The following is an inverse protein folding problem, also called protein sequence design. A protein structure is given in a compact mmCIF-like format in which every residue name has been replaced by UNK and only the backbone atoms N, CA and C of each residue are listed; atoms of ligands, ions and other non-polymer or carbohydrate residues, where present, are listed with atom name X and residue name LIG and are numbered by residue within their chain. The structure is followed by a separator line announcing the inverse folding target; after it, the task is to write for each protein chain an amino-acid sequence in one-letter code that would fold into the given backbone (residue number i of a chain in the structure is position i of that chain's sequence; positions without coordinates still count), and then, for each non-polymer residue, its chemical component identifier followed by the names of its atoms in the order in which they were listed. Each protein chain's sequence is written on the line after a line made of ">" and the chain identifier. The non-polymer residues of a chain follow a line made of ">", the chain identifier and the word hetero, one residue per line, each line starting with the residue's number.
data_IF_179930343940
#
_entry.id   IF_179930343940
#
_cell.length_a   1.000
_cell.length_b   1.000
_cell.length_c   1.000
_cell.angle_alpha   90.00
_cell.angle_beta   90.00
_cell.angle_gamma   90.00
#
_symmetry.space_group_name_H-M   'P 1'
#
loop_
_entity.id
_entity.type
_entity.pdbx_description
1 polymer ?
#
# COMPACT_ATOMS: atom_id res chain seq x y z
N UNK A 1 2.79 -19.11 -19.68
CA UNK A 1 1.68 -18.05 -19.57
C UNK A 1 1.31 -17.51 -21.25
N UNK A 2 0.08 -17.58 -20.98
CA UNK A 2 -0.24 -17.42 -22.52
C UNK A 2 -0.14 -15.87 -22.50
N UNK A 3 -0.18 -15.53 -24.11
CA UNK A 3 0.11 -14.28 -24.39
C UNK A 3 -1.76 -13.16 -23.72
N UNK A 4 -2.79 -13.84 -23.73
CA UNK A 4 -4.22 -13.55 -23.06
C UNK A 4 -3.79 -13.40 -21.38
N UNK A 5 -2.89 -14.24 -20.87
CA UNK A 5 -2.68 -14.05 -19.42
C UNK A 5 -1.71 -12.83 -19.18
N UNK A 6 -1.05 -12.17 -20.13
CA UNK A 6 0.24 -11.23 -20.02
C UNK A 6 -0.34 -10.20 -20.54
N UNK A 7 -1.25 -9.67 -21.38
CA UNK A 7 -1.92 -8.68 -21.22
C UNK A 7 -2.78 -8.05 -20.63
N UNK A 8 -3.66 -9.02 -19.83
CA UNK A 8 -4.40 -9.11 -18.61
C UNK A 8 -3.65 -8.80 -17.27
N UNK A 9 -2.91 -9.29 -16.73
CA UNK A 9 -2.01 -8.69 -15.51
C UNK A 9 -1.30 -7.50 -16.44
N UNK A 10 -1.02 -7.04 -17.65
CA UNK A 10 -0.10 -5.94 -17.77
C UNK A 10 -1.61 -4.56 -17.86
N UNK A 11 -2.50 -4.78 -18.00
CA UNK A 11 -3.97 -3.78 -18.04
C UNK A 11 -4.28 -3.63 -16.70
N UNK A 12 -3.94 -5.03 -15.61
CA UNK A 12 -4.77 -4.98 -14.36
C UNK A 12 -3.32 -4.44 -13.57
N UNK A 13 -2.52 -4.50 -14.00
CA UNK A 13 -1.42 -3.31 -13.15
C UNK A 13 -1.37 -1.99 -13.74
N UNK A 14 -1.43 -1.52 -15.03
CA UNK A 14 -1.09 -0.32 -15.67
C UNK A 14 -2.59 0.25 -15.44
N UNK A 15 -3.33 -0.09 -16.56
CA UNK A 15 -5.00 0.66 -16.07
C UNK A 15 -5.02 1.74 -15.38
N UNK A 16 -5.15 1.01 -13.68
CA UNK A 16 -5.46 1.62 -12.51
C UNK A 16 -4.73 3.16 -12.38
N UNK A 17 -3.14 2.61 -12.62
CA UNK A 17 -2.45 3.59 -12.41
C UNK A 17 -2.70 5.06 -13.54
N UNK A 18 -2.81 4.96 -14.65
CA UNK A 18 -3.53 5.68 -15.35
C UNK A 18 -4.45 5.91 -15.29
N UNK A 19 -5.68 5.35 -14.81
CA UNK A 19 -6.84 6.01 -14.55
C UNK A 19 -6.93 6.66 -13.33
N UNK A 20 -5.33 6.55 -12.29
CA UNK A 20 -5.95 7.60 -11.00
C UNK A 20 -4.88 8.85 -11.55
N UNK A 21 -3.80 8.86 -12.39
CA UNK A 21 -3.21 9.68 -13.18
C UNK A 21 -4.50 10.59 -13.46
N UNK A 22 -5.37 10.13 -14.57
CA UNK A 22 -6.15 10.80 -15.02
C UNK A 22 -7.65 11.60 -14.52
N UNK A 23 -7.75 10.44 -13.45
CA UNK A 23 -8.86 10.89 -12.47
C UNK A 23 -8.20 12.80 -11.39
N UNK A 24 -6.80 11.89 -11.60
CA UNK A 24 -6.40 13.72 -10.44
C UNK A 24 -6.29 14.82 -11.57
N UNK A 25 -5.99 14.55 -13.05
CA UNK A 25 -5.94 16.04 -13.69
C UNK A 25 -7.34 16.64 -13.82
N UNK A 26 -8.49 15.74 -14.21
CA UNK A 26 -10.04 16.05 -14.41
C UNK A 26 -10.66 16.09 -13.47
N UNK A 27 -10.23 16.00 -12.23
CA UNK A 27 -10.91 16.47 -10.58
C UNK A 27 -10.07 17.65 -9.88
N UNK A 28 -9.20 18.37 -10.44
CA UNK A 28 -8.55 19.22 -9.64
C UNK A 28 -9.17 20.27 -9.00
N UNK A 29 -8.74 20.86 -8.21
CA UNK A 29 -9.93 21.54 -7.22
C UNK A 29 -11.18 21.49 -7.37
N UNK A 30 -11.63 20.22 -7.27
CA UNK A 30 -13.23 19.80 -7.54
C UNK A 30 -13.61 18.69 -6.94
N UNK A 31 -12.64 17.92 -6.52
CA UNK A 31 -12.80 16.91 -5.96
C UNK A 31 -11.48 15.95 -5.06
N UNK A 32 -10.05 16.84 -5.76
CA UNK A 32 -8.72 16.32 -5.28
C UNK A 32 -8.21 17.56 -5.35
N UNK A 33 -7.32 17.66 -4.13
CA UNK A 33 -6.90 18.61 -3.82
C UNK A 33 -5.06 18.29 -3.84
N UNK A 34 -4.79 19.20 -3.20
CA UNK A 34 -3.20 19.05 -2.51
C UNK A 34 -3.10 18.15 -1.21
N UNK A 35 -4.62 18.27 -0.13
CA UNK A 35 -4.35 17.67 1.30
C UNK A 35 -5.10 16.46 0.87
N UNK A 36 -5.72 15.86 -0.54
CA UNK A 36 -5.71 14.60 -0.55
C UNK A 36 -4.75 13.68 -1.35
N UNK A 37 -3.83 14.59 -1.83
CA UNK A 37 -2.50 14.07 -2.26
C UNK A 37 -1.51 13.60 -1.14
N UNK A 38 -1.36 14.85 -0.05
CA UNK A 38 -0.78 14.90 0.63
C UNK A 38 -1.44 13.22 1.39
N UNK A 39 -2.49 13.16 1.96
CA UNK A 39 -2.94 11.99 3.17
C UNK A 39 -2.56 10.60 2.40
N UNK A 40 -2.68 10.69 0.52
CA UNK A 40 -2.36 9.12 -0.06
C UNK A 40 -0.76 9.39 0.21
N UNK A 41 0.17 10.42 0.13
CA UNK A 41 1.57 9.89 0.62
C UNK A 41 1.73 9.14 1.79
N UNK A 42 1.23 10.02 2.70
CA UNK A 42 1.30 9.48 4.15
C UNK A 42 0.62 8.39 4.45
N UNK A 43 -0.58 8.20 4.00
CA UNK A 43 -0.88 6.93 3.96
C UNK A 43 -0.15 5.69 2.89
N UNK A 44 0.04 5.79 2.27
CA UNK A 44 1.13 4.67 1.75
C UNK A 44 2.31 4.57 2.41
N UNK A 45 2.79 5.70 2.50
CA UNK A 45 4.29 5.75 3.49
C UNK A 45 4.14 4.36 4.40
N UNK A 46 2.76 5.11 5.45
CA UNK A 46 2.49 4.62 6.55
C UNK A 46 2.35 2.71 6.68
N UNK A 47 1.54 2.67 5.47
CA UNK A 47 1.17 0.77 5.19
C UNK A 47 2.15 0.35 4.40
N UNK A 48 3.22 1.44 3.44
CA UNK A 48 4.45 0.32 3.15
C UNK A 48 5.86 0.26 4.15
N UNK A 49 5.42 1.11 5.27
CA UNK A 49 6.25 0.61 6.81
C UNK A 49 5.64 -0.20 7.84
N UNK A 50 4.42 -0.40 7.52
CA UNK A 50 3.57 -1.75 7.85
C UNK A 50 4.30 -3.05 7.74
N UNK A 51 3.90 -3.28 5.98
CA UNK A 51 4.69 -3.71 5.50
C UNK A 51 5.90 -4.60 5.70
N UNK A 52 7.35 -3.67 5.39
CA UNK A 52 8.88 -3.34 5.17
C UNK A 52 9.09 -3.74 6.79
N UNK A 53 9.01 -2.99 7.50
CA UNK A 53 9.24 -2.87 9.15
C UNK A 53 7.87 -4.03 9.91
N UNK A 54 6.68 -3.51 9.76
CA UNK A 54 6.16 -4.62 10.60
C UNK A 54 6.28 -6.18 10.00
N UNK A 55 5.35 -6.38 8.86
CA UNK A 55 5.27 -7.87 8.72
C UNK A 55 6.59 -8.60 8.45
N UNK A 56 7.51 -7.94 7.41
CA UNK A 56 8.76 -8.45 6.76
C UNK A 56 10.21 -8.47 8.26
N UNK A 57 10.35 -7.28 8.50
CA UNK A 57 11.77 -7.54 9.65
C UNK A 57 11.18 -7.84 11.03
N UNK A 58 9.73 -6.96 11.56
CA UNK A 58 9.83 -7.57 12.78
C UNK A 58 8.65 -8.44 13.36
N UNK A 59 8.04 -9.26 12.10
CA UNK A 59 7.60 -10.50 12.68
C UNK A 59 7.57 -11.36 11.72
N UNK A 60 8.00 -11.37 10.81
CA UNK A 60 8.65 -12.39 9.74
C UNK A 60 9.73 -13.32 10.32
N UNK A 61 10.91 -12.08 9.83
CA UNK A 61 12.58 -12.10 10.57
C UNK A 61 12.76 -11.66 11.74
N UNK A 62 12.02 -11.62 12.60
CA UNK A 62 12.52 -11.47 14.30
C UNK A 62 13.97 -10.15 14.36
N UNK A 63 14.26 -9.62 13.34
CA UNK A 63 15.38 -8.88 13.03
C UNK A 63 15.77 -8.02 14.60
N UNK A 64 14.69 -7.65 15.29
CA UNK A 64 14.83 -6.10 16.60
C UNK A 64 13.26 -6.74 17.40
N UNK A 65 13.44 -6.42 18.13
CA UNK A 65 12.61 -6.71 19.69
C UNK A 65 12.13 -4.97 19.66
N UNK A 66 10.80 -4.48 19.80
CA UNK A 66 9.71 -3.28 20.41
C UNK A 66 9.12 -3.29 21.48
N UNK A 67 8.89 -2.48 21.57
CA UNK A 67 7.81 -2.02 22.79
C UNK A 67 6.12 -3.00 21.95
N UNK A 68 5.48 -3.87 22.87
CA UNK A 68 4.02 -4.01 22.15
C UNK A 68 3.47 -3.03 21.25
N UNK A 69 2.91 -2.11 22.09
CA UNK A 69 2.25 -0.47 21.19
C UNK A 69 3.19 -0.69 19.79
N UNK A 70 3.68 -0.62 19.66
CA UNK A 70 5.01 -0.33 18.52
C UNK A 70 4.63 -1.20 17.63
N UNK A 71 4.94 -2.79 17.68
CA UNK A 71 4.57 -4.13 17.33
C UNK A 71 3.25 -4.05 16.89
N UNK A 72 1.98 -3.73 17.64
CA UNK A 72 0.52 -3.92 17.01
C UNK A 72 0.42 -2.79 16.12
N UNK A 73 1.10 -1.37 16.18
CA UNK A 73 0.52 -0.55 15.52
C UNK A 73 1.24 -0.96 13.86
N UNK A 74 2.63 -1.15 13.85
CA UNK A 74 3.16 -1.84 12.88
C UNK A 74 2.22 -3.16 12.02
N UNK A 75 1.73 -4.17 12.79
CA UNK A 75 0.91 -4.98 12.09
C UNK A 75 -0.57 -4.83 11.89
N UNK A 76 -0.89 -3.78 12.89
CA UNK A 76 -1.93 -2.76 12.12
C UNK A 76 -1.99 -2.36 10.41
N UNK A 77 -1.09 -1.46 10.65
CA UNK A 77 -0.69 -0.70 9.80
C UNK A 77 -0.19 -1.74 7.98
N UNK A 78 0.41 -3.38 8.70
CA UNK A 78 0.78 -3.85 7.63
C UNK A 78 -0.42 -4.83 7.00
N UNK A 79 -1.88 -4.78 8.16
CA UNK A 79 -2.73 -5.42 8.05
C UNK A 79 -3.62 -4.62 6.78
N UNK A 80 -3.35 -3.36 6.94
CA UNK A 80 -3.98 -2.35 5.73
C UNK A 80 -3.04 -1.97 4.37
N UNK A 81 -2.06 -2.97 4.24
CA UNK A 81 -2.09 -3.67 3.18
C UNK A 81 -2.30 -4.30 2.00
N UNK A 82 -3.25 -5.05 2.75
CA UNK A 82 -4.02 -6.27 2.19
C UNK A 82 -3.00 -7.26 1.48
N UNK A 83 -2.09 -7.69 1.62
CA UNK A 83 -0.65 -8.90 1.66
C UNK A 83 -1.21 -10.22 2.35
N UNK A 84 -2.35 -10.21 3.09
CA UNK A 84 -2.93 -11.35 3.74
C UNK A 84 -2.73 -10.92 5.25
N UNK A 85 -3.26 -11.93 6.09
CA UNK A 85 -3.45 -11.96 7.49
C UNK A 85 -1.84 -11.45 7.79
N UNK A 86 -1.64 -11.50 9.18
CA UNK A 86 -0.69 -11.20 9.93
C UNK A 86 -0.59 -12.59 10.68
N UNK A 87 -1.63 -13.38 10.59
CA UNK A 87 -1.25 -15.08 11.78
C UNK A 87 -1.15 -15.70 10.44
N UNK A 88 -1.27 -16.12 9.64
CA UNK A 88 -1.32 -17.11 8.52
C UNK A 88 0.33 -17.49 8.15
#
# INVERSE_FOLDING_TARGET
>A
MSRTQQIGNLVGVVLPFVGLVVAIVLLWNSAVDGIDLAILGVLYLLVGFGVTIGYHRLLTHRAFATHKRLEYAFAALGSASLQGPVLD
#
